data_IF_944959939109
#
_entry.id   IF_944959939109
#
_cell.length_a   1.000
_cell.length_b   1.000
_cell.length_c   1.000
_cell.angle_alpha   90.00
_cell.angle_beta   90.00
_cell.angle_gamma   90.00
#
_symmetry.space_group_name_H-M   'P 1'
#
loop_
_entity.id
_entity.type
_entity.pdbx_description
1 polymer ?
#
# COMPACT_ATOMS: atom_id res chain seq x y z
N UNK A 1 5.24 2.95 1.74
CA UNK A 1 5.94 3.70 0.67
C UNK A 1 5.46 2.32 -0.28
N UNK A 2 5.28 3.09 -1.92
CA UNK A 2 5.85 2.63 -2.99
C UNK A 2 7.00 2.21 -3.28
N UNK A 3 7.50 0.61 -3.10
CA UNK A 3 9.01 0.51 -3.71
C UNK A 3 9.54 0.82 -5.51
N UNK A 4 8.77 0.97 -6.67
CA UNK A 4 8.74 1.21 -7.94
C UNK A 4 9.40 2.51 -7.85
N UNK A 5 9.27 3.48 -7.29
CA UNK A 5 9.01 4.99 -7.43
C UNK A 5 9.58 5.76 -6.43
N UNK A 6 10.04 5.03 -5.16
CA UNK A 6 9.96 5.53 -3.61
C UNK A 6 9.15 6.72 -3.32
N UNK A 7 8.18 6.14 -3.69
CA UNK A 7 6.92 7.48 -3.54
C UNK A 7 6.27 7.08 -2.05
N UNK A 8 6.15 8.14 -1.36
CA UNK A 8 5.27 8.60 0.17
C UNK A 8 4.15 8.36 -0.04
N UNK A 9 3.51 7.46 0.27
CA UNK A 9 1.85 7.04 -0.08
C UNK A 9 1.12 7.43 1.21
N UNK A 10 1.82 7.39 2.33
CA UNK A 10 1.01 7.63 3.82
C UNK A 10 2.00 7.82 4.98
N UNK A 11 2.16 8.62 5.99
CA UNK A 11 3.12 9.02 6.58
C UNK A 11 2.25 8.72 8.01
N UNK A 12 2.10 7.68 9.19
CA UNK A 12 0.95 7.78 10.04
C UNK A 12 -0.63 7.87 9.58
N UNK A 13 -1.09 8.76 10.55
CA UNK A 13 -2.34 9.07 9.63
C UNK A 13 -2.95 9.92 8.45
N UNK A 14 -1.60 10.72 8.05
CA UNK A 14 -1.86 10.80 6.62
C UNK A 14 -1.88 10.57 5.37
N UNK A 15 -2.29 11.08 4.84
CA UNK A 15 -2.45 10.37 3.37
C UNK A 15 -1.19 11.47 2.69
N UNK A 16 -0.40 10.77 1.48
CA UNK A 16 0.51 12.02 1.05
C UNK A 16 0.51 11.74 -0.57
N UNK A 17 -0.43 10.93 -0.88
CA UNK A 17 -0.84 10.88 -2.20
C UNK A 17 -1.61 11.50 -2.54
N UNK A 18 -1.61 12.17 -3.82
CA UNK A 18 -2.46 12.85 -4.95
C UNK A 18 -3.89 12.22 -5.34
N UNK A 19 -3.46 10.75 -5.33
CA UNK A 19 -4.53 9.80 -5.57
C UNK A 19 -5.90 9.34 -4.51
N UNK A 20 -6.66 9.71 -4.31
CA UNK A 20 -7.46 9.62 -3.52
C UNK A 20 -7.92 8.27 -3.37
N UNK A 21 -7.71 7.06 -3.88
CA UNK A 21 -7.57 5.96 -3.93
C UNK A 21 -6.81 5.30 -2.75
N UNK A 22 -5.51 5.93 -2.59
CA UNK A 22 -4.59 5.39 -0.88
C UNK A 22 -5.63 5.97 -0.09
N UNK A 23 -5.67 5.05 1.15
CA UNK A 23 -6.31 5.70 2.25
C UNK A 23 -5.38 4.41 3.15
N UNK A 24 -5.31 5.69 4.29
CA UNK A 24 -4.74 4.56 6.15
C UNK A 24 -5.73 4.99 6.87
N UNK A 25 -6.02 3.38 7.46
CA UNK A 25 -6.70 3.27 8.25
C UNK A 25 -5.97 2.57 9.20
N UNK A 26 -6.55 3.29 10.72
CA UNK A 26 -5.71 2.75 11.82
C UNK A 26 -6.52 2.34 13.18
N UNK A 27 -6.48 1.31 13.24
CA UNK A 27 -7.93 0.77 14.42
C UNK A 27 -7.42 1.56 15.68
N UNK A 28 -8.78 1.85 15.69
CA UNK A 28 -8.54 2.21 17.67
C UNK A 28 -7.83 1.59 18.48
N UNK A 29 -6.90 1.73 19.50
CA UNK A 29 -6.77 1.08 20.39
C UNK A 29 -5.57 -0.26 19.89
N UNK A 30 -5.02 -0.08 18.56
CA UNK A 30 -4.05 -1.42 17.76
C UNK A 30 -2.99 -0.14 17.45
N UNK A 31 -1.95 -0.76 17.29
CA UNK A 31 -0.56 -0.31 16.61
C UNK A 31 -0.53 -1.09 15.00
N UNK A 32 -1.63 -1.10 14.55
CA UNK A 32 -2.21 -1.79 13.10
C UNK A 32 -2.15 -0.98 12.08
N UNK A 33 -1.39 -0.19 10.74
CA UNK A 33 -1.53 0.19 10.05
C UNK A 33 -1.98 0.03 9.02
N UNK A 34 -3.29 -0.21 8.75
CA UNK A 34 -3.58 -0.52 7.44
C UNK A 34 -3.59 -0.22 6.02
N UNK A 35 -2.77 0.26 4.90
CA UNK A 35 -3.06 0.59 4.20
C UNK A 35 -4.15 0.32 2.90
N UNK A 36 -4.89 1.03 2.55
CA UNK A 36 -6.00 0.56 1.74
C UNK A 36 -5.90 1.39 0.63
N UNK A 37 -6.21 0.27 -0.59
CA UNK A 37 -5.90 0.80 -2.11
C UNK A 37 -7.08 0.64 -3.14
N UNK A 38 -8.15 1.96 -2.79
CA UNK A 38 -9.61 1.57 -3.90
C UNK A 38 -9.50 1.56 -5.40
N UNK A 39 -10.02 0.68 -6.07
CA UNK A 39 -10.46 0.74 -7.49
C UNK A 39 -8.73 0.36 -8.19
N UNK A 40 -8.15 -0.89 -7.34
CA UNK A 40 -7.30 -1.44 -7.90
C UNK A 40 -7.21 -1.07 -9.48
N UNK A 41 -5.75 -1.14 -10.32
CA UNK A 41 -5.69 -1.47 -11.67
C UNK A 41 -4.25 -2.13 -11.58
N UNK A 42 -4.27 -2.72 -12.87
CA UNK A 42 -2.83 -3.61 -13.31
C UNK A 42 -1.97 -2.51 -13.41
N UNK A 43 -1.74 -1.58 -13.44
CA UNK A 43 -0.51 -0.75 -13.07
C UNK A 43 -0.18 -0.33 -11.67
N UNK A 44 -0.98 -0.71 -10.58
CA UNK A 44 -0.69 -0.72 -9.13
C UNK A 44 -0.30 -1.84 -8.70
N UNK A 45 0.17 -3.07 -9.69
CA UNK A 45 0.89 -4.25 -9.02
C UNK A 45 2.43 -3.98 -8.77
N UNK A 46 3.05 -4.54 -7.69
CA UNK A 46 4.43 -3.86 -7.05
C UNK A 46 4.64 -4.13 -5.94
N UNK A 47 5.60 -3.73 -5.64
CA UNK A 47 6.17 -3.74 -3.68
C UNK A 47 6.01 -2.62 -2.99
N UNK A 48 4.87 -2.72 -2.24
CA UNK A 48 4.66 -1.59 -1.03
C UNK A 48 5.38 -1.90 0.14
N UNK A 49 5.77 -1.25 0.81
CA UNK A 49 6.49 -1.54 2.00
C UNK A 49 6.09 -0.76 3.11
N UNK A 50 5.74 -1.75 4.44
CA UNK A 50 5.64 -0.35 5.61
C UNK A 50 7.42 -0.65 6.29
N UNK A 51 7.49 0.68 6.37
CA UNK A 51 8.73 1.20 7.67
C UNK A 51 8.40 1.81 8.57
N UNK A 52 8.98 1.40 10.12
CA UNK A 52 8.79 2.23 11.29
C UNK A 52 10.27 2.27 11.53
N UNK A 53 10.27 3.77 12.06
CA UNK A 53 11.46 4.59 12.52
C UNK A 53 11.85 3.74 13.46
N UNK A 54 12.28 2.50 13.73
CA UNK A 54 12.74 1.66 14.76
C UNK A 54 14.74 1.87 14.56
N UNK A 55 15.36 1.46 15.80
CA UNK A 55 16.87 1.04 15.67
C UNK A 55 16.88 -0.19 16.03
N UNK A 56 17.72 -1.07 15.39
CA UNK A 56 17.67 -0.89 13.92
C UNK A 56 16.29 -0.71 13.00
N UNK A 57 15.87 -0.35 11.62
CA UNK A 57 15.43 0.16 11.00
C UNK A 57 14.40 -1.38 10.44
N UNK A 58 12.60 -1.13 10.84
CA UNK A 58 11.95 -2.25 11.04
C UNK A 58 11.39 -2.07 9.20
N UNK A 59 11.04 -2.35 8.66
CA UNK A 59 10.57 -2.90 7.32
C UNK A 59 9.77 -3.87 6.94
N UNK A 60 8.41 -4.16 6.37
CA UNK A 60 8.13 -5.17 6.02
C UNK A 60 7.45 -4.85 4.79
N UNK A 61 8.35 -5.41 3.22
CA UNK A 61 7.81 -5.81 1.79
C UNK A 61 6.53 -6.49 1.73
N UNK A 62 5.79 -5.64 0.95
CA UNK A 62 3.73 -7.09 0.77
C UNK A 62 3.91 -6.38 -1.06
N UNK A 63 4.10 -7.39 -1.91
CA UNK A 63 4.11 -7.23 -3.28
C UNK A 63 2.39 -7.51 -3.22
N UNK A 64 1.99 -6.61 -4.42
CA UNK A 64 0.38 -6.21 -4.83
C UNK A 64 0.35 -7.18 -6.10
N UNK A 65 -0.32 -8.19 -6.28
CA UNK A 65 -0.83 -8.73 -7.34
C UNK A 65 -1.78 -8.50 -7.71
N UNK A 66 -2.11 -8.76 -9.44
CA UNK A 66 -3.72 -8.02 -9.91
C UNK A 66 -3.62 -10.00 -10.33
N UNK A 67 -4.93 -10.17 -10.01
CA UNK A 67 -5.85 -11.06 -10.70
C UNK A 67 -7.00 -11.11 -11.10
N UNK A 68 -6.20 -11.02 -12.45
CA UNK A 68 -7.48 -10.49 -13.34
C UNK A 68 -8.03 -12.61 -13.59
N UNK A 69 -9.36 -12.49 -13.52
CA UNK A 69 -9.59 -13.61 -14.25
C UNK A 69 -10.08 -13.67 -15.35
N UNK A 70 -9.21 -14.02 -16.14
CA UNK A 70 -8.96 -14.28 -17.72
C UNK A 70 -10.57 -14.24 -18.24
N UNK A 71 -11.55 -12.93 -18.85
CA UNK A 71 -12.66 -13.80 -19.25
C UNK A 71 -12.04 -14.37 -20.96
N UNK A 72 -12.38 -15.17 -20.41
CA UNK A 72 -12.58 -16.56 -21.68
C UNK A 72 -13.47 -16.24 -22.44
N UNK A 73 -13.45 -15.42 -23.46
CA UNK A 73 -14.72 -14.88 -24.47
C UNK A 73 -14.34 -16.48 -25.47
N UNK A 74 -15.45 -17.52 -25.42
CA UNK A 74 -15.41 -18.93 -26.31
C UNK A 74 -16.41 -18.30 -27.70
#
# INVERSE_FOLDING_TARGET
MRKRDLHILTAGPLTYSADDRFQVHHAIDSDEWTLIVRFTQTRDVGVYECQVNTDPKMSRPVTLEFRGEKCSCN
#
